data_IF_708053516610
#
_entry.id   IF_708053516610
#
_cell.length_a   1.000
_cell.length_b   1.000
_cell.length_c   1.000
_cell.angle_alpha   90.00
_cell.angle_beta   90.00
_cell.angle_gamma   90.00
#
_symmetry.space_group_name_H-M   'P 1'
#
loop_
_entity.id
_entity.type
_entity.pdbx_description
1 polymer ?
#
# COMPACT_ATOMS: atom_id res chain seq x y z
N UNK A 1 -19.11 18.25 -1.92
CA UNK A 1 -19.30 18.62 -3.62
C UNK A 1 -18.43 19.70 -4.52
N UNK A 2 -17.80 20.79 -4.09
CA UNK A 2 -17.22 21.45 -4.42
C UNK A 2 -15.39 21.33 -5.05
N UNK A 3 -15.08 19.69 -4.14
CA UNK A 3 -13.75 19.62 -4.32
C UNK A 3 -13.77 18.50 -5.36
N UNK A 4 -14.73 17.84 -5.65
CA UNK A 4 -14.81 16.83 -6.36
C UNK A 4 -14.92 17.17 -8.24
N UNK A 5 -15.35 18.93 -8.58
CA UNK A 5 -15.83 19.45 -9.50
C UNK A 5 -14.37 19.96 -9.71
N UNK A 6 -13.95 20.57 -8.69
CA UNK A 6 -12.09 21.11 -9.31
C UNK A 6 -11.00 20.11 -9.53
N UNK A 7 -11.16 19.39 -8.97
CA UNK A 7 -10.28 17.51 -9.54
C UNK A 7 -10.96 17.37 -10.85
N UNK A 8 -11.86 17.26 -10.79
CA UNK A 8 -12.04 16.58 -12.44
C UNK A 8 -12.16 17.85 -13.82
N UNK A 9 -11.89 19.35 -13.11
CA UNK A 9 -11.65 20.15 -14.23
C UNK A 9 -10.07 20.20 -13.96
N UNK A 10 -8.92 19.78 -12.80
CA UNK A 10 -7.80 19.73 -13.19
C UNK A 10 -6.93 18.58 -13.87
N UNK A 11 -7.56 17.12 -13.49
CA UNK A 11 -7.29 16.01 -14.17
C UNK A 11 -7.49 15.74 -15.65
N UNK A 12 -8.78 16.62 -16.04
CA UNK A 12 -9.13 16.50 -17.45
C UNK A 12 -8.32 17.36 -18.63
N UNK A 13 -7.37 18.71 -17.74
CA UNK A 13 -6.86 19.52 -18.30
C UNK A 13 -5.69 19.28 -19.11
N UNK A 14 -4.91 18.81 -18.26
CA UNK A 14 -3.15 18.29 -18.57
C UNK A 14 -2.94 17.24 -19.81
N UNK A 15 -4.19 15.94 -19.87
CA UNK A 15 -3.73 15.04 -21.07
C UNK A 15 -4.54 15.53 -22.18
N UNK A 16 -5.75 16.28 -22.52
CA UNK A 16 -7.03 16.48 -23.28
C UNK A 16 -6.43 17.68 -24.07
N UNK A 17 -5.74 18.72 -23.75
CA UNK A 17 -5.22 19.86 -24.45
C UNK A 17 -4.18 19.40 -25.31
N UNK A 18 -2.74 18.93 -25.05
CA UNK A 18 -1.49 18.48 -25.81
C UNK A 18 -1.75 17.87 -27.16
N UNK A 19 -3.38 17.21 -26.90
CA UNK A 19 -3.51 15.80 -27.82
C UNK A 19 -4.57 16.62 -29.12
N UNK A 20 -4.91 17.54 -28.71
CA UNK A 20 -6.23 18.07 -29.61
C UNK A 20 -5.73 19.21 -30.23
N UNK A 21 -4.88 20.06 -30.03
CA UNK A 21 -3.86 20.82 -30.53
C UNK A 21 -2.96 20.50 -31.41
N UNK A 22 -2.64 19.05 -31.55
CA UNK A 22 -2.04 18.26 -33.08
C UNK A 22 -3.25 17.82 -33.93
N UNK A 23 -4.57 17.52 -33.29
CA UNK A 23 -5.04 16.88 -34.40
C UNK A 23 -7.07 17.56 -33.44
N UNK A 24 -6.84 18.44 -34.51
CA UNK A 24 -9.13 18.44 -34.01
C UNK A 24 -9.62 17.43 -33.94
N UNK A 25 -9.32 16.23 -34.93
CA UNK A 25 -10.38 14.72 -34.52
C UNK A 25 -10.16 13.67 -33.71
N UNK A 26 -8.95 14.18 -33.06
CA UNK A 26 -8.55 13.11 -32.26
C UNK A 26 -9.68 13.15 -30.72
N UNK A 27 -10.33 12.11 -30.54
CA UNK A 27 -10.70 11.62 -29.44
C UNK A 27 -10.38 11.04 -28.11
N UNK A 28 -9.93 11.79 -27.63
CA UNK A 28 -9.45 10.79 -26.14
C UNK A 28 -10.81 10.17 -25.10
N UNK A 29 -10.71 8.81 -25.05
CA UNK A 29 -11.65 7.98 -24.46
C UNK A 29 -10.80 8.29 -23.06
N UNK A 30 -11.26 8.78 -21.94
CA UNK A 30 -10.88 7.83 -20.33
C UNK A 30 -10.95 6.62 -20.36
N UNK A 31 -10.05 6.21 -19.97
CA UNK A 31 -10.24 4.68 -19.55
C UNK A 31 -10.86 4.17 -18.39
N UNK A 32 -12.23 3.91 -18.03
CA UNK A 32 -12.60 4.09 -16.48
C UNK A 32 -12.16 3.33 -15.45
N UNK A 33 -11.34 2.68 -15.58
CA UNK A 33 -10.11 1.93 -14.92
C UNK A 33 -9.31 3.00 -14.44
N UNK A 34 -8.63 4.02 -14.97
CA UNK A 34 -7.59 4.73 -15.14
C UNK A 34 -8.58 6.09 -14.27
N UNK A 35 -9.18 6.42 -14.68
CA UNK A 35 -10.18 7.19 -13.79
C UNK A 35 -10.92 6.86 -12.62
N UNK A 36 -11.34 5.30 -11.97
CA UNK A 36 -11.30 5.03 -10.89
C UNK A 36 -9.92 4.81 -9.96
N UNK A 37 -8.73 4.29 -10.40
CA UNK A 37 -7.19 4.27 -9.97
C UNK A 37 -7.04 6.17 -9.11
N UNK A 38 -7.39 7.12 -9.92
CA UNK A 38 -7.56 8.38 -9.93
C UNK A 38 -8.17 8.96 -8.77
N UNK A 39 -9.64 8.24 -8.68
CA UNK A 39 -10.25 8.37 -7.42
C UNK A 39 -9.51 8.07 -6.61
N UNK A 40 -9.55 6.66 -6.28
CA UNK A 40 -8.91 5.82 -5.20
C UNK A 40 -7.88 6.70 -4.63
N UNK A 41 -6.79 7.04 -5.55
CA UNK A 41 -5.70 7.45 -5.63
C UNK A 41 -5.97 8.89 -3.89
N UNK A 42 -7.02 9.82 -5.22
CA UNK A 42 -7.03 10.99 -4.06
C UNK A 42 -7.64 10.76 -2.92
N UNK A 43 -8.51 9.51 -2.43
CA UNK A 43 -9.10 9.39 -1.59
C UNK A 43 -8.18 9.21 -0.46
N UNK A 44 -7.04 8.07 -0.91
CA UNK A 44 -5.94 8.02 -0.36
C UNK A 44 -5.12 8.89 0.43
N UNK A 45 -4.87 10.08 -0.31
CA UNK A 45 -4.24 11.39 0.02
C UNK A 45 -5.13 12.31 0.58
N UNK A 46 -6.18 12.32 0.83
CA UNK A 46 -7.31 13.18 1.27
C UNK A 46 -7.60 12.91 2.83
N UNK A 47 -7.20 11.04 2.84
CA UNK A 47 -7.84 10.87 3.96
C UNK A 47 -6.35 10.68 5.01
N UNK A 48 -6.26 11.20 6.16
CA UNK A 48 -4.96 10.77 7.11
C UNK A 48 -4.93 9.46 7.54
N UNK A 49 -6.19 9.01 7.75
CA UNK A 49 -6.08 7.04 8.12
C UNK A 49 -5.62 6.92 7.02
N UNK A 50 -6.27 6.69 5.91
CA UNK A 50 -5.73 5.59 4.60
C UNK A 50 -4.49 6.17 4.39
N UNK A 51 -3.49 7.50 4.48
CA UNK A 51 -2.61 7.06 4.23
C UNK A 51 -2.02 6.91 5.36
N UNK A 52 -2.30 7.01 6.66
CA UNK A 52 -1.14 6.52 7.48
C UNK A 52 -1.64 5.01 7.30
N UNK A 53 -2.75 4.04 7.22
CA UNK A 53 -2.22 2.88 6.63
C UNK A 53 -1.77 2.42 5.51
N UNK A 54 -1.71 2.89 4.81
CA UNK A 54 -0.74 2.33 3.15
C UNK A 54 0.27 2.84 3.50
N UNK A 55 0.74 3.89 4.09
CA UNK A 55 2.10 3.83 4.55
C UNK A 55 3.03 2.89 5.45
N UNK A 56 1.94 2.04 6.01
CA UNK A 56 2.52 1.13 7.27
C UNK A 56 2.50 -0.14 6.63
N UNK A 57 1.38 -0.37 5.31
CA UNK A 57 1.62 -1.77 4.50
C UNK A 57 3.54 -1.50 3.66
N UNK A 58 3.14 -0.42 3.14
CA UNK A 58 4.65 0.05 2.61
C UNK A 58 5.75 -0.30 3.81
N UNK A 59 5.83 0.54 4.94
CA UNK A 59 6.80 0.14 5.87
C UNK A 59 7.35 -1.27 5.90
N UNK A 60 6.23 -1.77 6.28
CA UNK A 60 6.35 -3.31 6.84
C UNK A 60 7.19 -4.22 5.02
N UNK A 61 6.71 -3.61 3.76
CA UNK A 61 7.33 -4.19 2.83
C UNK A 61 8.93 -3.98 2.50
N UNK A 62 9.16 -2.45 2.90
CA UNK A 62 10.32 -2.12 2.93
C UNK A 62 11.21 -2.76 3.95
N UNK A 63 10.59 -3.07 5.07
CA UNK A 63 11.86 -3.67 6.61
C UNK A 63 12.03 -5.22 5.92
N UNK A 64 11.15 -6.15 5.40
CA UNK A 64 11.06 -7.50 4.63
C UNK A 64 12.08 -7.18 3.24
N UNK A 65 11.95 -6.32 3.03
CA UNK A 65 12.80 -6.45 1.54
C UNK A 65 14.15 -6.24 1.78
N UNK A 66 14.43 -5.44 3.15
CA UNK A 66 15.74 -5.20 3.33
C UNK A 66 16.77 -6.38 3.98
N UNK A 67 15.79 -7.50 4.19
CA UNK A 67 16.91 -9.03 4.03
C UNK A 67 16.16 -10.30 3.62
N UNK A 68 17.19 -10.79 2.52
CA UNK A 68 16.86 -12.04 1.85
C UNK A 68 15.83 -13.18 3.20
N UNK A 69 16.45 -12.91 3.87
CA UNK A 69 15.93 -14.16 5.38
C UNK A 69 14.79 -13.24 5.65
N UNK A 70 14.31 -12.29 5.74
CA UNK A 70 13.37 -11.62 6.40
C UNK A 70 12.33 -12.26 5.20
N UNK A 71 12.68 -11.81 4.05
CA UNK A 71 11.89 -11.92 2.61
C UNK A 71 11.43 -13.49 3.22
N UNK A 72 12.44 -14.62 3.46
CA UNK A 72 12.04 -16.06 3.00
C UNK A 72 10.90 -16.18 4.17
N UNK A 73 10.96 -15.18 5.57
CA UNK A 73 9.58 -15.19 6.48
C UNK A 73 8.74 -14.93 5.65
N UNK A 74 8.69 -13.44 5.39
CA UNK A 74 7.24 -13.29 4.83
C UNK A 74 6.47 -13.97 3.94
N UNK A 75 7.39 -14.60 2.91
CA UNK A 75 6.52 -15.39 2.26
C UNK A 75 6.57 -16.77 2.93
N UNK A 76 6.76 -17.23 3.90
CA UNK A 76 6.32 -18.20 4.86
C UNK A 76 4.80 -17.89 5.06
N UNK A 77 5.02 -16.60 5.80
CA UNK A 77 3.92 -15.78 6.38
C UNK A 77 3.04 -15.58 5.34
N UNK A 78 2.51 -15.44 4.09
CA UNK A 78 1.68 -15.32 3.25
C UNK A 78 1.68 -16.10 2.15
N UNK A 79 2.60 -16.67 1.52
CA UNK A 79 2.26 -18.01 0.18
C UNK A 79 3.24 -16.97 -0.65
N UNK A 80 3.72 -17.55 -1.78
CA UNK A 80 4.61 -17.15 -2.45
C UNK A 80 3.93 -16.26 -3.69
N UNK A 81 2.86 -16.61 -3.86
CA UNK A 81 2.02 -15.96 -5.01
C UNK A 81 1.32 -14.34 -4.66
N UNK A 82 1.33 -14.21 -3.31
CA UNK A 82 0.94 -13.19 -2.53
C UNK A 82 2.07 -12.14 -2.26
N UNK A 83 3.03 -12.48 -2.48
CA UNK A 83 4.09 -11.41 -2.02
C UNK A 83 4.41 -10.54 -3.24
N UNK A 84 4.12 -11.08 -4.54
CA UNK A 84 4.65 -10.79 -5.74
C UNK A 84 3.67 -9.59 -5.79
N UNK A 85 2.30 -9.73 -5.17
CA UNK A 85 1.10 -8.57 -5.35
C UNK A 85 1.40 -7.47 -4.72
N UNK A 86 2.11 -7.62 -3.71
CA UNK A 86 2.57 -6.19 -2.23
C UNK A 86 3.52 -5.61 -2.89
N UNK A 87 4.22 -5.86 -4.02
CA UNK A 87 5.29 -5.58 -4.91
C UNK A 87 5.40 -4.17 -6.38
N UNK A 88 3.75 -4.29 -6.56
CA UNK A 88 3.35 -3.18 -7.72
C UNK A 88 3.14 -1.86 -7.36
N UNK A 89 3.94 -0.78 -7.45
CA UNK A 89 3.51 0.46 -7.20
C UNK A 89 2.44 0.89 -7.86
N UNK A 90 2.06 0.02 -8.72
CA UNK A 90 1.11 0.99 -10.07
C UNK A 90 -0.16 0.68 -10.36
N UNK A 91 -0.87 0.12 -9.36
CA UNK A 91 -2.21 -0.80 -9.78
C UNK A 91 -3.02 -0.68 -8.20
N UNK A 92 -4.29 0.13 -8.24
CA UNK A 92 -5.43 -0.19 -6.69
C UNK A 92 -5.64 -1.77 -6.61
N UNK A 93 -5.70 -2.50 -7.39
CA UNK A 93 -5.73 -3.84 -7.18
C UNK A 93 -4.33 -4.62 -6.76
N UNK A 94 -3.27 -3.98 -6.84
CA UNK A 94 -1.88 -4.46 -5.85
C UNK A 94 -1.97 -4.24 -4.23
N UNK A 95 -3.11 -2.71 -3.80
CA UNK A 95 -3.14 -2.54 -2.68
C UNK A 95 -4.28 -3.42 -2.03
N UNK A 96 -5.32 -3.26 -3.21
CA UNK A 96 -6.66 -4.79 -2.65
C UNK A 96 -5.92 -5.65 -2.19
N UNK A 97 -5.15 -6.46 -3.11
CA UNK A 97 -4.42 -8.01 -2.65
C UNK A 97 -3.36 -7.98 -1.23
N UNK A 98 -2.53 -6.99 -1.87
CA UNK A 98 -1.64 -7.04 -0.02
C UNK A 98 -2.84 -6.72 0.99
N UNK A 99 -3.66 -5.92 1.04
CA UNK A 99 -4.42 -5.76 2.10
C UNK A 99 -4.73 -7.00 2.62
N UNK A 100 -5.70 -7.49 1.48
CA UNK A 100 -6.16 -9.08 1.49
C UNK A 100 -5.36 -9.76 2.18
N UNK A 101 -3.94 -10.12 1.79
CA UNK A 101 -2.64 -10.98 2.29
C UNK A 101 -2.48 -10.41 3.45
N UNK A 102 -2.08 -9.38 3.97
CA UNK A 102 -2.18 -9.18 5.66
C UNK A 102 -3.44 -9.40 6.44
N UNK A 103 -4.23 -9.28 5.79
CA UNK A 103 -5.60 -9.84 6.82
C UNK A 103 -5.70 -11.09 7.08
N UNK A 104 -5.52 -12.13 5.75
CA UNK A 104 -5.41 -13.29 5.78
C UNK A 104 -4.20 -13.64 6.83
N UNK A 105 -3.06 -13.01 7.07
CA UNK A 105 -2.02 -13.70 7.62
C UNK A 105 -1.60 -12.38 8.64
N UNK A 106 -2.23 -11.94 9.52
CA UNK A 106 -2.68 -10.97 10.48
C UNK A 106 -1.56 -11.47 11.69
N UNK A 107 -2.31 -12.44 12.57
CA UNK A 107 -1.79 -13.32 13.40
C UNK A 107 -0.62 -13.75 13.14
N UNK A 108 0.09 -14.25 12.23
CA UNK A 108 1.65 -14.50 11.38
C UNK A 108 2.04 -13.88 11.56
N UNK A 109 1.38 -12.56 11.30
CA UNK A 109 2.79 -11.23 10.69
C UNK A 109 3.14 -10.83 12.48
N UNK A 110 2.31 -11.08 13.02
CA UNK A 110 2.12 -10.71 14.88
C UNK A 110 3.19 -11.43 15.13
N UNK A 111 2.88 -12.98 15.50
CA UNK A 111 4.15 -13.79 15.59
C UNK A 111 5.37 -13.74 15.06
N UNK A 112 5.40 -13.58 13.78
CA UNK A 112 7.06 -13.14 13.39
C UNK A 112 7.55 -12.09 14.12
N UNK A 113 6.98 -11.12 14.29
CA UNK A 113 7.52 -9.36 14.66
C UNK A 113 7.95 -9.98 16.43
N UNK A 114 6.74 -10.71 17.34
CA UNK A 114 6.75 -10.28 18.48
C UNK A 114 7.06 -11.98 19.42
N UNK A 115 6.94 -13.11 18.34
CA UNK A 115 7.37 -14.30 18.89
C UNK A 115 8.57 -15.22 18.31
N UNK A 116 8.86 -15.08 17.21
CA UNK A 116 9.86 -15.69 16.15
C UNK A 116 11.06 -15.04 15.67
N UNK A 117 11.35 -13.92 16.33
CA UNK A 117 12.80 -13.25 16.43
C UNK A 117 13.30 -12.57 15.63
N UNK A 118 12.70 -11.23 15.64
CA UNK A 118 13.47 -9.60 15.13
C UNK A 118 13.54 -8.95 16.51
N UNK A 119 12.26 -8.84 17.57
CA UNK A 119 12.35 -7.89 18.06
C UNK A 119 12.90 -8.30 19.40
N UNK A 120 13.31 -9.49 19.89
CA UNK A 120 13.52 -9.89 20.67
C UNK A 120 14.89 -11.09 20.36
N UNK A 121 15.39 -10.94 19.31
CA UNK A 121 16.57 -11.84 19.06
C UNK A 121 18.01 -10.84 18.75
N UNK A 122 18.83 -10.72 20.09
CA UNK A 122 19.82 -10.02 20.45
C UNK A 122 21.18 -10.30 19.17
N UNK A 123 21.32 -11.06 18.41
CA UNK A 123 21.87 -11.41 17.72
C UNK A 123 21.76 -10.08 16.07
N UNK A 124 20.51 -9.35 16.33
CA UNK A 124 19.98 -8.35 15.54
C UNK A 124 20.68 -6.87 15.95
N UNK A 125 20.91 -6.18 14.75
CA UNK A 125 21.54 -4.96 15.09
C UNK A 125 19.96 -3.90 15.92
N UNK A 126 20.22 -3.20 17.07
CA UNK A 126 19.12 -2.69 17.41
C UNK A 126 17.96 -1.83 16.30
N UNK A 127 18.55 -1.32 15.55
CA UNK A 127 17.46 -0.67 14.85
C UNK A 127 16.27 -1.41 14.34
N UNK A 128 16.92 -2.28 13.49
CA UNK A 128 16.11 -3.46 13.23
C UNK A 128 14.99 -3.91 14.05
N UNK A 129 15.44 -4.07 15.67
CA UNK A 129 14.58 -4.81 16.15
C UNK A 129 13.53 -3.36 16.55
N UNK A 130 13.94 -2.32 16.75
CA UNK A 130 12.79 -1.20 17.34
C UNK A 130 12.09 -1.09 16.09
N UNK A 131 12.41 -1.24 14.78
CA UNK A 131 11.54 -0.81 13.60
C UNK A 131 10.59 -2.20 13.49
N UNK A 132 10.80 -2.93 13.84
CA UNK A 132 9.88 -4.47 14.00
C UNK A 132 8.98 -4.19 15.19
N UNK A 133 9.48 -3.67 16.28
CA UNK A 133 8.43 -3.62 17.25
C UNK A 133 7.76 -2.14 16.69
N UNK A 134 8.20 -1.24 16.49
CA UNK A 134 7.59 -0.26 16.05
C UNK A 134 6.26 -0.46 15.05
N UNK A 135 6.53 -1.07 13.78
CA UNK A 135 5.83 -1.97 12.44
C UNK A 135 4.55 -2.59 13.21
N UNK A 136 5.22 -3.60 14.52
CA UNK A 136 4.16 -4.15 15.02
C UNK A 136 2.69 -3.69 15.48
N UNK A 137 3.85 -2.20 17.08
CA UNK A 137 2.85 -1.92 17.47
C UNK A 137 1.64 -1.07 16.42
N UNK A 138 2.03 -0.82 15.23
CA UNK A 138 1.32 0.12 14.49
C UNK A 138 0.23 -0.79 13.73
N UNK A 139 0.54 -1.80 13.54
CA UNK A 139 0.07 -2.72 13.19
C UNK A 139 -1.81 -2.82 14.17
N UNK A 140 -1.12 -3.14 15.09
CA UNK A 140 -2.25 -3.22 16.35
C UNK A 140 -3.04 -1.85 16.90
N UNK A 141 -2.75 -1.19 16.05
CA UNK A 141 -3.23 0.59 16.04
C UNK A 141 -5.12 0.15 15.79
N UNK A 142 -6.17 0.48 16.37
CA UNK A 142 -7.23 0.71 16.17
C UNK A 142 -7.63 1.04 14.63
N UNK A 143 -7.31 1.99 14.24
CA UNK A 143 -7.23 2.60 12.76
C UNK A 143 -6.19 1.88 11.44
N UNK A 144 -5.43 1.09 12.29
CA UNK A 144 -4.89 -0.23 10.71
C UNK A 144 -5.86 -1.41 11.44
N UNK A 145 -6.12 -1.48 12.05
CA UNK A 145 -6.77 -2.74 11.87
C UNK A 145 -8.44 -2.51 11.06
N UNK A 146 -8.82 -1.72 12.29
CA UNK A 146 -10.30 -0.92 11.31
C UNK A 146 -10.27 -1.00 9.26
N UNK A 147 -8.74 -0.15 9.19
CA UNK A 147 -8.58 0.01 7.80
C UNK A 147 -8.59 -0.82 6.84
N UNK A 148 -7.35 -2.40 7.30
CA UNK A 148 -7.43 -3.63 7.32
C UNK A 148 -8.39 -4.82 6.99
N UNK A 149 -9.59 -4.01 7.30
CA UNK A 149 -11.24 -5.26 7.13
C UNK A 149 -12.24 -4.43 6.39
N UNK A 150 -11.80 -3.58 5.49
CA UNK A 150 -12.54 -2.22 4.92
C UNK A 150 -12.10 -2.48 3.22
#
# INVERSE_FOLDING_TARGET
MKMLLTYLGIVKRCSNVLFKETNRFAICVQCAVHSLYLVGQSVIDCCREAANFFSTVQLLYTFFSASSNWWKMLKGCIGNENVLKLLSDTRGEAHAMATAAILKSFLTFLEAFEYAGISKDQSKKGDARREANNIADKMQELEFVFMLNF
#
